data_IF_471824796301
#
_entry.id   IF_471824796301
#
_cell.length_a   1.000
_cell.length_b   1.000
_cell.length_c   1.000
_cell.angle_alpha   90.00
_cell.angle_beta   90.00
_cell.angle_gamma   90.00
#
_symmetry.space_group_name_H-M   'P 1'
#
loop_
_entity.id
_entity.type
_entity.pdbx_description
1 polymer ?
#
# COMPACT_ATOMS: atom_id res chain seq x y z
N UNK A 1 2.34 7.02 -10.53
CA UNK A 1 1.39 6.05 -9.54
C UNK A 1 0.03 6.67 -9.30
N UNK A 2 -1.19 6.31 -9.61
CA UNK A 2 -1.76 6.98 -8.94
C UNK A 2 -2.35 6.21 -7.71
N UNK A 3 -2.55 5.31 -7.71
CA UNK A 3 -2.59 3.72 -6.53
C UNK A 3 -1.48 3.59 -5.77
N UNK A 4 -1.41 4.01 -4.27
CA UNK A 4 -0.03 3.80 -3.49
C UNK A 4 -0.67 2.79 -2.20
N UNK A 5 0.25 2.63 -1.72
CA UNK A 5 0.27 2.80 0.20
C UNK A 5 -0.87 3.49 0.89
N UNK A 6 -1.50 3.44 2.30
CA UNK A 6 -1.78 4.17 2.82
C UNK A 6 -1.17 5.18 3.25
N UNK A 7 0.31 4.84 3.36
CA UNK A 7 1.36 5.88 3.59
C UNK A 7 2.13 6.78 2.39
N UNK A 8 0.88 6.25 1.26
CA UNK A 8 1.71 7.19 0.09
C UNK A 8 2.86 7.29 -0.63
N UNK A 9 3.33 5.76 -0.65
CA UNK A 9 4.55 5.36 -1.18
C UNK A 9 4.26 4.72 -2.18
N UNK A 10 4.96 4.57 -3.09
CA UNK A 10 4.42 3.73 -4.55
C UNK A 10 5.26 2.34 -4.93
N UNK A 11 6.05 1.88 -3.68
CA UNK A 11 6.77 0.66 -4.11
C UNK A 11 6.25 -0.19 -3.31
N UNK A 12 4.59 -0.46 -3.80
CA UNK A 12 4.36 -1.36 -2.95
C UNK A 12 4.27 -2.69 -4.23
N UNK A 13 4.25 -3.89 -3.84
CA UNK A 13 3.47 -4.89 -4.59
C UNK A 13 2.42 -5.58 -3.80
N UNK A 14 1.43 -6.14 -5.12
CA UNK A 14 0.82 -6.97 -4.50
C UNK A 14 0.83 -8.20 -3.87
N UNK A 15 0.14 -9.18 -3.04
CA UNK A 15 0.49 -10.21 -2.40
C UNK A 15 -1.21 -10.88 -2.73
N UNK A 16 -1.04 -12.20 -2.04
CA UNK A 16 -2.45 -13.42 -2.36
C UNK A 16 -3.20 -12.65 -1.72
N UNK A 17 -3.73 -11.36 -0.88
CA UNK A 17 -4.97 -10.89 0.20
C UNK A 17 -4.40 -9.50 0.76
N UNK A 18 -3.19 -8.92 0.37
CA UNK A 18 -3.15 -7.14 0.84
C UNK A 18 -2.14 -6.94 -0.36
N UNK A 19 -1.17 -5.74 -0.28
CA UNK A 19 0.02 -5.25 -0.20
C UNK A 19 1.03 -5.04 0.67
N UNK A 20 1.96 -5.16 -0.05
CA UNK A 20 3.38 -5.57 0.58
C UNK A 20 4.38 -3.76 0.22
N UNK A 21 4.19 -2.95 1.06
CA UNK A 21 4.98 -1.93 0.85
C UNK A 21 6.70 -1.71 1.40
N UNK A 22 7.49 -2.02 0.41
CA UNK A 22 8.55 -1.64 0.32
C UNK A 22 9.50 -0.73 1.37
N UNK A 23 9.07 0.49 1.52
CA UNK A 23 9.13 1.87 2.45
C UNK A 23 8.55 1.62 3.40
N UNK A 24 7.59 1.13 3.96
CA UNK A 24 6.74 1.19 5.34
C UNK A 24 7.52 0.04 5.37
N UNK A 25 8.21 -1.16 4.82
CA UNK A 25 9.38 -2.27 5.88
C UNK A 25 10.49 -1.74 6.09
N UNK A 26 10.96 -0.98 5.73
CA UNK A 26 12.31 -0.19 5.94
C UNK A 26 12.08 0.59 6.85
N UNK A 27 10.55 1.71 7.19
CA UNK A 27 10.81 2.17 8.12
C UNK A 27 10.48 1.52 9.57
N UNK A 28 9.81 0.34 9.15
CA UNK A 28 9.50 -0.60 10.28
C UNK A 28 10.70 -1.17 10.84
N UNK A 29 11.68 -1.67 9.95
CA UNK A 29 13.23 -2.30 10.42
C UNK A 29 13.80 -1.21 11.25
N UNK A 30 13.70 0.27 10.93
CA UNK A 30 14.38 1.31 11.73
C UNK A 30 13.27 1.74 13.04
N UNK A 31 12.60 0.48 13.82
CA UNK A 31 12.10 0.66 15.30
C UNK A 31 11.20 1.80 15.12
N UNK A 32 10.43 2.36 14.00
CA UNK A 32 8.86 3.20 13.40
C UNK A 32 8.19 2.22 13.76
N UNK A 33 6.52 2.53 14.28
CA UNK A 33 5.93 2.13 13.93
C UNK A 33 5.08 2.07 13.19
N UNK A 34 5.52 1.33 12.05
CA UNK A 34 5.04 1.66 10.67
C UNK A 34 4.55 -0.11 10.29
N UNK A 35 3.24 -0.21 10.08
CA UNK A 35 3.23 -2.09 9.55
C UNK A 35 3.25 -1.51 8.05
N UNK A 36 4.10 -2.71 7.33
CA UNK A 36 4.57 -2.90 6.33
C UNK A 36 3.48 -3.26 5.49
N UNK A 37 2.34 -4.05 5.90
CA UNK A 37 1.10 -5.01 5.28
C UNK A 37 0.13 -3.94 5.31
N UNK A 38 -0.55 -3.87 3.78
CA UNK A 38 -1.87 -2.91 3.68
C UNK A 38 -2.78 -3.47 3.18
N UNK A 39 -4.53 -3.82 3.52
CA UNK A 39 -5.28 -3.90 3.08
C UNK A 39 -6.15 -3.30 2.16
N UNK A 40 -5.86 -2.02 1.86
CA UNK A 40 -6.22 -0.64 1.16
C UNK A 40 -5.35 -0.51 0.11
N UNK A 41 -5.47 0.35 -0.76
CA UNK A 41 -4.72 1.45 -1.73
C UNK A 41 -5.02 2.27 -1.49
N UNK A 42 -4.38 3.48 -1.75
CA UNK A 42 -5.08 5.03 -1.64
C UNK A 42 -4.71 5.59 -3.10
N UNK A 43 -6.19 5.93 -3.45
CA UNK A 43 -5.92 6.99 -4.60
C UNK A 43 -5.44 8.15 -4.14
N UNK A 44 -3.92 8.45 -5.23
CA UNK A 44 -3.62 9.84 -4.41
C UNK A 44 -4.64 11.19 -5.36
N UNK A 45 -5.76 10.50 -6.21
CA UNK A 45 -6.63 11.78 -6.80
C UNK A 45 -7.83 12.20 -6.01
N UNK A 46 -8.08 10.86 -5.23
CA UNK A 46 -9.34 11.38 -4.75
C UNK A 46 -9.02 11.54 -3.21
N UNK A 47 -7.90 11.19 -2.72
CA UNK A 47 -7.58 11.05 -1.33
C UNK A 47 -8.23 9.28 -0.49
N UNK A 48 -9.35 8.69 -1.28
CA UNK A 48 -9.51 7.64 -0.91
C UNK A 48 -9.03 6.69 -0.72
N UNK A 49 -9.50 5.71 0.63
CA UNK A 49 -8.66 4.41 0.76
C UNK A 49 -10.02 3.62 0.13
N UNK A 50 -9.28 2.60 -0.52
CA UNK A 50 -10.18 1.84 -1.65
C UNK A 50 -9.53 0.14 -0.76
N UNK A 51 -10.58 -0.81 -0.21
CA UNK A 51 -10.08 -2.14 0.28
C UNK A 51 -9.20 -2.58 -1.07
N UNK A 52 -8.56 -3.55 -0.58
CA UNK A 52 -7.46 -4.26 -1.61
C UNK A 52 -8.40 -5.47 -2.41
N UNK A 53 -9.23 -5.94 -1.44
CA UNK A 53 -9.97 -6.93 -2.03
C UNK A 53 -11.13 -6.60 -3.06
N UNK A 54 -10.74 -5.38 -3.57
CA UNK A 54 -12.07 -4.56 -4.54
C UNK A 54 -11.04 -4.30 -6.00
N UNK A 55 -9.68 -3.96 -5.67
CA UNK A 55 -8.77 -3.90 -6.55
C UNK A 55 -8.87 -4.98 -7.64
N UNK A 56 -8.99 -4.42 -8.56
CA UNK A 56 -8.38 -5.49 -9.85
C UNK A 56 -7.13 -4.91 -10.78
N UNK A 57 -6.30 -6.18 -11.04
CA UNK A 57 -4.92 -5.57 -11.35
C UNK A 57 -5.02 -5.83 -12.81
N UNK A 58 -5.09 -4.96 -13.72
CA UNK A 58 -4.72 -5.11 -14.90
C UNK A 58 -3.95 -4.76 -15.57
N UNK A 59 -2.94 -5.63 -16.98
CA UNK A 59 -1.75 -5.77 -17.47
C UNK A 59 -1.91 -4.36 -18.71
#
# INVERSE_FOLDING_TARGET
MRYVCPNGHASWAPTNSHIWCRSCSRASANDDDVDPEHYAVRDKKTGELINYSRVELVE
#
